data_IF_096696641598
#
_entry.id   IF_096696641598
#
_cell.length_a   1.000
_cell.length_b   1.000
_cell.length_c   1.000
_cell.angle_alpha   90.00
_cell.angle_beta   90.00
_cell.angle_gamma   90.00
#
_symmetry.space_group_name_H-M   'P 1'
#
loop_
_entity.id
_entity.type
_entity.pdbx_description
1 polymer ?
#
# COMPACT_ATOMS: atom_id res chain seq x y z
N UNK A 1 9.39 -13.84 13.78
CA UNK A 1 9.23 -12.55 13.50
C UNK A 1 9.18 -12.38 11.75
N UNK A 2 8.33 -12.03 11.41
CA UNK A 2 7.79 -11.72 10.10
C UNK A 2 8.80 -10.35 9.87
N UNK A 3 9.47 -10.98 8.24
CA UNK A 3 10.76 -9.30 7.89
C UNK A 3 9.76 -8.73 7.35
N UNK A 4 10.03 -7.45 7.62
CA UNK A 4 9.55 -6.51 7.00
C UNK A 4 9.66 -6.08 4.95
N UNK A 5 10.42 -6.80 4.56
CA UNK A 5 10.94 -6.81 3.34
C UNK A 5 11.85 -8.03 3.27
N UNK A 6 12.04 -8.35 1.78
CA UNK A 6 13.09 -9.52 1.67
C UNK A 6 13.37 -8.91 -0.22
N UNK A 7 14.30 -9.76 -0.63
CA UNK A 7 15.05 -9.77 -1.73
C UNK A 7 15.26 -10.79 -2.09
N UNK A 8 15.01 -11.09 -3.53
CA UNK A 8 15.60 -12.29 -4.65
C UNK A 8 15.99 -11.65 -5.88
N UNK A 9 17.58 -12.17 -6.50
CA UNK A 9 18.05 -11.91 -7.60
C UNK A 9 17.82 -12.99 -8.55
N UNK A 10 17.10 -14.08 -8.25
CA UNK A 10 17.08 -15.01 -9.18
C UNK A 10 15.45 -16.00 -8.55
N UNK A 11 15.11 -16.46 -9.59
CA UNK A 11 13.79 -17.59 -9.40
C UNK A 11 14.08 -18.56 -8.08
N UNK A 12 15.17 -18.89 -8.64
CA UNK A 12 15.67 -20.33 -7.64
C UNK A 12 15.67 -20.21 -6.34
N UNK A 13 16.10 -18.77 -6.30
CA UNK A 13 16.09 -19.16 -4.54
C UNK A 13 14.56 -18.07 -3.79
N UNK A 14 13.45 -18.26 -4.79
CA UNK A 14 11.97 -18.37 -4.61
C UNK A 14 10.98 -19.76 -4.62
N UNK A 15 11.42 -20.16 -5.52
CA UNK A 15 10.61 -21.12 -5.43
C UNK A 15 10.64 -22.23 -4.72
N UNK A 16 11.12 -22.22 -3.58
CA UNK A 16 12.06 -23.09 -2.31
C UNK A 16 10.96 -22.86 -1.00
N UNK A 17 9.79 -21.57 -1.65
CA UNK A 17 8.88 -21.22 -0.20
C UNK A 17 7.74 -21.30 -0.48
N UNK A 18 6.58 -22.18 -0.66
CA UNK A 18 5.09 -21.83 -1.85
C UNK A 18 4.25 -21.25 -0.65
N UNK A 19 4.74 -20.89 0.65
CA UNK A 19 3.91 -20.39 1.50
C UNK A 19 4.02 -18.99 1.74
N UNK A 20 4.92 -17.82 1.17
CA UNK A 20 5.64 -16.63 1.36
C UNK A 20 4.03 -15.25 0.70
N UNK A 21 3.14 -16.02 -0.50
CA UNK A 21 2.02 -15.72 -0.91
C UNK A 21 1.35 -14.76 -0.08
N UNK A 22 0.69 -15.23 0.99
CA UNK A 22 -0.08 -14.50 2.14
C UNK A 22 -0.03 -13.46 2.57
N UNK A 23 1.19 -13.00 3.00
CA UNK A 23 1.81 -12.08 3.64
C UNK A 23 2.78 -11.05 3.24
N UNK A 24 3.13 -11.00 1.93
CA UNK A 24 3.76 -10.41 1.15
C UNK A 24 2.97 -9.90 -0.33
N UNK A 25 3.44 -8.55 -0.43
CA UNK A 25 3.03 -7.57 -1.93
C UNK A 25 4.55 -8.28 -2.68
N UNK A 26 4.62 -8.48 -3.86
CA UNK A 26 5.90 -9.00 -4.71
C UNK A 26 5.46 -7.92 -5.90
N UNK A 27 6.99 -7.52 -5.82
CA UNK A 27 7.16 -6.98 -6.80
C UNK A 27 8.49 -7.59 -7.68
N UNK A 28 7.78 -8.03 -8.85
CA UNK A 28 9.13 -8.78 -9.83
C UNK A 28 8.93 -7.41 -11.06
N UNK A 29 10.83 -7.96 -11.46
CA UNK A 29 10.67 -7.22 -12.62
C UNK A 29 11.66 -8.41 -13.55
N UNK A 30 11.27 -8.62 -14.78
CA UNK A 30 11.83 -9.28 -15.57
C UNK A 30 13.13 -9.43 -16.19
N UNK A 31 14.12 -9.93 -15.98
CA UNK A 31 15.36 -9.88 -16.36
C UNK A 31 15.60 -10.89 -17.83
N UNK A 32 14.97 -12.26 -18.20
CA UNK A 32 14.89 -12.83 -19.33
C UNK A 32 13.94 -13.84 -19.38
N UNK A 33 13.75 -14.43 -20.52
CA UNK A 33 12.75 -15.28 -20.46
C UNK A 33 11.18 -14.90 -20.44
N UNK A 34 10.10 -15.92 -20.35
CA UNK A 34 8.70 -15.51 -20.24
C UNK A 34 8.28 -16.32 -19.05
N UNK A 35 6.87 -15.77 -18.38
CA UNK A 35 6.62 -16.28 -17.11
C UNK A 35 4.94 -15.99 -17.64
N UNK A 36 4.14 -17.28 -17.98
CA UNK A 36 2.62 -17.65 -18.06
C UNK A 36 1.82 -17.61 -16.73
N UNK A 37 0.50 -17.05 -16.78
CA UNK A 37 -0.13 -17.17 -15.49
C UNK A 37 -1.88 -17.41 -15.65
N UNK A 38 -2.68 -17.70 -14.99
CA UNK A 38 -3.84 -17.21 -14.89
C UNK A 38 -3.93 -16.27 -13.37
N UNK A 39 -4.84 -14.86 -13.52
CA UNK A 39 -5.13 -13.96 -12.83
C UNK A 39 -7.26 -13.85 -13.21
N UNK A 40 -7.86 -13.89 -11.91
CA UNK A 40 -9.23 -13.51 -12.36
C UNK A 40 -9.50 -14.15 -13.66
N UNK A 41 -9.66 -15.76 -13.93
CA UNK A 41 -9.36 -16.16 -15.33
C UNK A 41 -9.15 -15.88 -16.54
N UNK A 42 -8.54 -14.79 -16.36
CA UNK A 42 -7.50 -14.13 -17.42
C UNK A 42 -6.14 -14.72 -17.73
N UNK A 43 -5.49 -14.78 -18.80
CA UNK A 43 -4.04 -15.40 -19.08
C UNK A 43 -3.25 -14.19 -19.00
N UNK A 44 -2.22 -14.33 -18.52
CA UNK A 44 -0.95 -12.70 -18.33
C UNK A 44 0.51 -13.86 -18.76
N UNK A 45 0.72 -12.84 -19.28
CA UNK A 45 2.40 -12.88 -19.91
C UNK A 45 3.10 -12.25 -19.31
N UNK A 46 4.22 -12.44 -18.74
CA UNK A 46 5.62 -11.50 -18.57
C UNK A 46 6.54 -12.12 -19.12
N UNK A 47 7.15 -10.80 -19.62
CA UNK A 47 8.32 -10.86 -20.79
C UNK A 47 9.55 -9.80 -20.15
N UNK A 48 11.32 -10.30 -20.88
CA UNK A 48 11.77 -9.53 -20.62
C UNK A 48 11.83 -7.92 -20.58
N UNK A 49 11.76 -7.57 -19.33
CA UNK A 49 11.81 -5.51 -19.13
C UNK A 49 10.32 -5.54 -18.46
N UNK A 50 9.59 -6.45 -19.03
CA UNK A 50 7.82 -6.60 -17.93
C UNK A 50 8.22 -6.11 -15.91
N UNK A 51 7.21 -5.67 -16.27
CA UNK A 51 7.04 -5.07 -14.52
C UNK A 51 5.95 -6.04 -13.98
N UNK A 52 5.77 -6.89 -13.07
CA UNK A 52 4.72 -7.62 -12.24
C UNK A 52 4.47 -7.49 -10.77
N UNK A 53 3.16 -7.16 -10.49
CA UNK A 53 2.97 -6.81 -9.28
C UNK A 53 1.69 -7.87 -8.68
N UNK A 54 2.47 -8.67 -7.84
CA UNK A 54 1.69 -10.08 -7.23
C UNK A 54 1.04 -8.84 -6.11
N UNK A 55 -0.49 -8.97 -5.88
CA UNK A 55 -0.75 -8.21 -4.37
C UNK A 55 -1.07 -9.92 -3.44
N UNK A 56 -0.73 -9.75 -1.85
CA UNK A 56 -1.04 -10.56 -1.37
C UNK A 56 -2.32 -11.58 -1.33
N UNK A 57 -3.24 -10.54 -1.64
CA UNK A 57 -5.44 -11.27 -1.94
C UNK A 57 -5.43 -11.54 -3.23
N UNK A 58 -4.55 -11.58 -4.01
CA UNK A 58 -4.51 -12.24 -5.35
C UNK A 58 -4.21 -13.39 -5.71
N UNK A 59 -4.86 -14.37 -6.32
CA UNK A 59 -4.36 -15.44 -6.47
C UNK A 59 -3.65 -15.62 -7.92
N UNK A 60 -2.49 -16.10 -8.53
CA UNK A 60 -2.30 -16.77 -9.39
C UNK A 60 -1.96 -18.00 -9.63
N UNK A 61 -2.63 -18.76 -10.62
CA UNK A 61 -2.86 -19.82 -10.72
C UNK A 61 -2.09 -20.34 -12.02
N UNK A 62 -2.00 -21.77 -12.33
CA UNK A 62 -1.07 -22.40 -13.63
C UNK A 62 0.08 -21.44 -14.14
N UNK A 63 0.56 -21.22 -13.26
CA UNK A 63 2.25 -20.55 -13.40
C UNK A 63 2.95 -21.51 -14.19
N UNK A 64 3.62 -20.85 -15.41
CA UNK A 64 4.44 -21.48 -15.79
C UNK A 64 5.99 -20.58 -16.35
N UNK A 65 6.94 -21.50 -16.78
CA UNK A 65 8.16 -20.47 -16.92
C UNK A 65 9.05 -21.33 -17.88
N UNK A 66 9.38 -19.81 -19.00
CA UNK A 66 10.53 -20.33 -19.96
C UNK A 66 11.51 -21.03 -19.15
N UNK A 67 12.70 -22.12 -19.65
CA UNK A 67 13.97 -22.43 -18.98
C UNK A 67 14.67 -21.15 -19.44
N UNK A 68 14.62 -20.41 -19.36
CA UNK A 68 15.58 -19.07 -19.26
C UNK A 68 15.20 -17.68 -18.60
N UNK A 69 14.00 -18.62 -17.86
CA UNK A 69 13.09 -17.04 -16.96
C UNK A 69 13.84 -16.82 -16.09
N UNK A 70 14.51 -15.75 -15.75
CA UNK A 70 15.17 -14.75 -14.61
C UNK A 70 14.52 -13.78 -14.24
N UNK A 71 14.10 -13.19 -12.95
CA UNK A 71 13.80 -12.09 -12.20
C UNK A 71 14.68 -11.51 -11.07
N UNK A 72 14.46 -10.59 -11.07
CA UNK A 72 14.15 -9.68 -9.29
C UNK A 72 13.25 -9.54 -9.07
N UNK A 73 13.20 -9.86 -7.58
CA UNK A 73 11.97 -9.97 -6.40
C UNK A 73 11.96 -9.11 -5.59
N UNK A 74 11.41 -7.78 -5.27
CA UNK A 74 11.12 -7.45 -4.10
C UNK A 74 10.16 -7.48 -2.88
N UNK A 75 10.12 -8.28 -2.11
CA UNK A 75 8.54 -8.36 -1.95
C UNK A 75 8.71 -7.66 0.19
N UNK A 76 7.02 -7.21 0.18
CA UNK A 76 7.00 -5.89 0.57
C UNK A 76 5.85 -6.79 1.87
N UNK A 77 6.02 -6.37 3.10
CA UNK A 77 4.75 -6.89 4.22
C UNK A 77 3.93 -5.70 4.26
N UNK A 78 2.83 -6.18 4.51
CA UNK A 78 1.55 -4.82 4.18
C UNK A 78 2.03 -3.79 5.63
N UNK A 79 2.30 -4.36 6.64
CA UNK A 79 2.87 -3.10 7.90
C UNK A 79 3.79 -2.73 7.20
N UNK A 80 5.13 -2.93 6.24
CA UNK A 80 5.73 -1.88 5.97
C UNK A 80 5.74 -0.77 4.81
N UNK A 81 4.54 -2.00 4.05
CA UNK A 81 3.54 -0.94 2.98
C UNK A 81 3.07 0.23 2.93
N UNK A 82 2.37 -0.51 4.57
CA UNK A 82 1.38 0.59 5.22
C UNK A 82 1.86 1.98 6.27
N UNK A 83 3.44 1.70 6.58
CA UNK A 83 3.86 2.54 7.16
C UNK A 83 4.39 3.78 6.05
N UNK A 84 4.74 3.10 5.10
CA UNK A 84 5.71 3.94 3.79
C UNK A 84 4.63 4.81 2.82
N UNK A 85 3.58 4.11 2.71
CA UNK A 85 2.63 4.74 1.55
C UNK A 85 2.55 6.32 1.75
N UNK A 86 2.84 6.78 0.89
CA UNK A 86 3.10 8.64 0.70
C UNK A 86 1.90 9.15 0.28
N UNK A 87 0.58 8.42 -0.18
CA UNK A 87 -0.80 8.77 -0.41
C UNK A 87 -1.76 7.46 -0.56
N UNK A 88 -2.63 7.44 0.42
CA UNK A 88 -4.12 6.59 0.55
C UNK A 88 -5.01 6.54 -0.53
N UNK A 89 -5.19 7.28 -1.28
CA UNK A 89 -6.03 7.37 -2.36
C UNK A 89 -5.23 6.68 -3.58
N UNK A 90 -3.91 7.25 -3.97
CA UNK A 90 -3.22 6.64 -4.79
C UNK A 90 -2.79 4.82 -5.08
N UNK A 91 -2.61 4.93 -3.83
CA UNK A 91 -2.09 3.06 -3.23
C UNK A 91 -3.44 2.27 -3.25
N UNK A 92 -4.82 2.88 -3.31
CA UNK A 92 -6.04 2.71 -3.53
C UNK A 92 -6.42 2.73 -4.86
N UNK A 93 -6.53 3.34 -5.62
CA UNK A 93 -6.37 3.00 -6.98
C UNK A 93 -5.76 2.69 -7.59
N UNK A 94 -4.46 2.57 -7.47
CA UNK A 94 -3.04 1.41 -8.10
C UNK A 94 -3.89 -0.25 -7.13
N UNK A 95 -4.01 -0.32 -6.26
CA UNK A 95 -4.36 -1.46 -5.65
C UNK A 95 -5.35 -2.47 -6.53
N UNK A 96 -6.53 -1.21 -6.78
CA UNK A 96 -7.75 -2.00 -7.40
C UNK A 96 -7.38 -2.10 -9.14
N UNK A 97 -6.87 -0.98 -9.55
CA UNK A 97 -6.33 -1.41 -11.20
C UNK A 97 -5.17 -2.95 -11.09
N UNK A 98 -4.28 -3.10 -10.33
CA UNK A 98 -3.49 -3.98 -10.31
C UNK A 98 -4.23 -5.13 -10.32
N UNK A 99 -5.16 -5.25 -8.89
CA UNK A 99 -5.70 -6.73 -9.19
C UNK A 99 -6.34 -7.15 -10.61
N UNK A 100 -6.85 -6.32 -11.67
CA UNK A 100 -7.14 -6.90 -13.21
C UNK A 100 -5.96 -6.92 -14.15
N UNK A 101 -4.63 -6.04 -13.84
CA UNK A 101 -3.78 -5.64 -14.57
C UNK A 101 -2.46 -5.79 -14.09
N UNK A 102 -2.41 -7.00 -13.14
CA UNK A 102 -1.07 -7.51 -12.98
C UNK A 102 0.62 -6.97 -13.23
N UNK A 103 0.12 -7.17 -14.92
CA UNK A 103 1.51 -6.74 -15.56
C UNK A 103 1.78 -5.47 -16.27
N UNK A 104 2.50 -4.84 -15.89
CA UNK A 104 3.23 -3.52 -16.39
C UNK A 104 4.21 -3.56 -17.89
N UNK A 105 3.95 -3.07 -18.84
CA UNK A 105 4.65 -3.37 -20.01
C UNK A 105 5.81 -1.83 -20.12
N UNK A 106 6.61 -1.74 -19.52
CA UNK A 106 7.38 -0.47 -19.48
C UNK A 106 8.18 -0.28 -20.54
N UNK A 107 7.82 1.31 -20.76
CA UNK A 107 8.78 1.59 -21.80
C UNK A 107 10.31 1.86 -21.17
N UNK A 108 11.29 1.91 -22.47
CA UNK A 108 12.81 1.85 -22.19
C UNK A 108 13.73 3.11 -20.66
N UNK A 109 12.57 4.23 -21.13
CA UNK A 109 13.17 5.18 -19.49
C UNK A 109 12.24 4.57 -18.15
N UNK A 110 11.11 4.18 -18.67
CA UNK A 110 10.28 3.31 -17.14
C UNK A 110 11.26 2.48 -16.49
N UNK A 111 11.57 1.62 -17.38
CA UNK A 111 12.26 0.47 -17.28
C UNK A 111 13.87 0.40 -16.68
N UNK A 112 14.57 1.69 -16.85
CA UNK A 112 16.00 2.41 -16.22
C UNK A 112 15.61 2.96 -14.92
N UNK A 113 14.33 3.77 -14.80
CA UNK A 113 13.93 4.07 -13.51
C UNK A 113 13.59 2.85 -12.27
N UNK A 114 12.84 1.68 -12.63
CA UNK A 114 12.40 0.47 -11.97
C UNK A 114 13.90 -0.01 -11.74
N UNK A 115 14.78 -0.19 -12.94
CA UNK A 115 15.79 -0.99 -12.44
C UNK A 115 16.99 -0.10 -11.39
N UNK A 116 16.89 0.95 -11.35
CA UNK A 116 17.37 1.95 -10.70
C UNK A 116 16.72 1.55 -9.24
N UNK A 117 15.46 1.87 -9.29
CA UNK A 117 15.39 1.50 -8.03
C UNK A 117 15.36 0.11 -7.22
N UNK A 118 15.18 -0.91 -7.85
CA UNK A 118 15.27 -2.13 -7.31
C UNK A 118 17.07 -2.19 -7.18
N UNK A 119 17.99 -1.78 -7.98
CA UNK A 119 19.23 -1.88 -7.51
C UNK A 119 19.34 -1.10 -6.25
N UNK A 120 19.21 0.36 -6.00
CA UNK A 120 19.40 1.06 -5.13
C UNK A 120 18.72 0.17 -3.28
N UNK A 121 17.25 -0.49 -3.56
CA UNK A 121 16.72 -1.92 -2.97
C UNK A 121 17.77 -2.56 -2.40
N UNK A 122 18.43 -3.54 -3.56
CA UNK A 122 19.38 -4.69 -2.96
C UNK A 122 20.71 -4.03 -2.88
N UNK A 123 21.21 -3.08 -2.74
CA UNK A 123 22.25 -2.34 -1.79
C UNK A 123 22.42 -2.13 -0.71
N UNK A 124 21.11 -1.43 -0.33
CA UNK A 124 20.99 -0.63 0.76
C UNK A 124 20.18 -2.43 1.85
N UNK A 125 19.42 -2.97 1.43
CA UNK A 125 19.38 -4.46 2.04
C UNK A 125 19.96 -5.01 2.73
N UNK A 126 21.30 -5.14 1.46
CA UNK A 126 22.60 -6.12 1.82
C UNK A 126 23.46 -5.39 2.60
N UNK A 127 24.00 -4.15 2.82
CA UNK A 127 24.04 -3.72 3.23
C UNK A 127 24.73 -3.93 4.78
N UNK A 128 25.87 -3.55 5.57
CA UNK A 128 25.79 -3.79 6.88
C UNK A 128 24.74 -2.75 7.55
N UNK A 129 24.22 -3.66 8.75
CA UNK A 129 23.01 -2.88 9.82
C UNK A 129 23.64 -1.02 9.97
N UNK A 130 23.33 -0.17 9.61
CA UNK A 130 23.55 1.20 10.03
C UNK A 130 22.18 1.90 10.45
N UNK A 131 22.68 3.11 11.75
CA UNK A 131 21.80 3.57 11.96
C UNK A 131 20.21 3.99 12.18
N UNK A 132 20.55 4.77 10.39
CA UNK A 132 19.35 4.76 9.67
C UNK A 132 18.74 3.81 8.68
N UNK A 133 19.45 2.71 8.97
CA UNK A 133 18.97 1.08 7.68
C UNK A 133 17.21 1.29 7.39
N UNK A 134 16.53 1.33 8.07
CA UNK A 134 15.37 1.27 7.92
C UNK A 134 14.92 2.62 7.36
N UNK A 135 14.75 3.64 7.65
CA UNK A 135 14.55 4.82 7.48
C UNK A 135 14.91 4.92 6.03
N UNK A 136 16.01 4.47 5.41
CA UNK A 136 16.48 4.88 3.70
C UNK A 136 15.47 3.70 3.29
N UNK A 137 15.57 2.15 3.84
CA UNK A 137 14.75 1.84 2.80
C UNK A 137 13.30 1.92 2.69
N UNK A 138 12.53 2.53 3.82
CA UNK A 138 11.45 3.11 4.24
C UNK A 138 11.60 4.28 2.80
N UNK A 139 12.32 5.17 2.56
CA UNK A 139 12.17 5.95 1.71
C UNK A 139 12.56 5.46 0.31
N UNK A 140 13.26 4.56 0.17
CA UNK A 140 13.39 3.87 -1.18
C UNK A 140 11.91 3.62 -1.30
N UNK A 141 11.40 2.89 -0.69
CA UNK A 141 9.93 2.64 -0.88
C UNK A 141 8.55 3.19 -1.19
N UNK A 142 8.84 4.78 -0.54
CA UNK A 142 8.13 5.98 -0.96
C UNK A 142 8.51 6.30 -2.43
N UNK A 143 9.51 6.28 -2.64
CA UNK A 143 10.62 6.86 -4.21
C UNK A 143 9.51 5.28 -5.01
N UNK A 144 9.69 4.36 -5.58
CA UNK A 144 9.38 3.23 -5.80
C UNK A 144 7.96 3.51 -6.00
N UNK A 145 6.99 3.55 -5.01
CA UNK A 145 5.77 3.82 -5.19
C UNK A 145 5.49 4.98 -5.58
N UNK A 146 5.50 6.29 -5.97
CA UNK A 146 5.49 7.25 -6.80
C UNK A 146 6.34 7.06 -8.26
N UNK A 147 6.97 6.05 -8.64
CA UNK A 147 7.62 6.18 -9.74
C UNK A 147 6.32 5.02 -10.52
N UNK A 148 6.38 3.86 -9.90
CA UNK A 148 4.91 3.05 -10.12
C UNK A 148 3.79 3.68 -10.32
N UNK A 149 3.37 4.87 -9.60
CA UNK A 149 2.19 5.24 -9.69
C UNK A 149 2.64 6.22 -11.39
N UNK A 150 3.31 6.90 -11.45
CA UNK A 150 3.91 7.97 -12.16
C UNK A 150 3.54 6.93 -13.77
N UNK A 151 3.66 5.76 -13.70
CA UNK A 151 3.89 4.81 -14.63
C UNK A 151 2.83 4.42 -15.24
N UNK A 152 1.72 4.18 -13.78
CA UNK A 152 0.67 3.38 -14.10
C UNK A 152 -0.49 4.75 -14.33
N UNK A 153 -0.63 6.08 -13.94
CA UNK A 153 -1.50 7.11 -13.78
C UNK A 153 -2.47 7.26 -14.84
N UNK A 154 -1.55 6.89 -16.23
CA UNK A 154 -2.64 7.59 -17.31
C UNK A 154 -3.39 6.47 -17.35
N UNK A 155 -3.06 5.26 -17.10
CA UNK A 155 -4.04 4.02 -17.45
C UNK A 155 -5.24 4.13 -16.46
N UNK A 156 -4.91 4.37 -15.09
CA UNK A 156 -5.76 4.10 -14.28
C UNK A 156 -6.51 5.42 -14.53
N UNK A 157 -6.10 6.62 -15.19
CA UNK A 157 -6.85 7.52 -15.65
C UNK A 157 -8.29 7.73 -16.73
N UNK A 158 -7.64 6.51 -17.61
CA UNK A 158 -8.19 6.28 -18.54
C UNK A 158 -9.32 5.33 -18.17
N UNK A 159 -9.13 4.34 -17.13
CA UNK A 159 -9.60 3.20 -16.57
C UNK A 159 -10.94 3.93 -16.57
N UNK A 160 -12.08 3.57 -17.02
CA UNK A 160 -13.12 3.50 -16.67
C UNK A 160 -13.74 2.80 -15.62
N UNK A 161 -14.24 2.96 -14.33
CA UNK A 161 -14.37 1.89 -13.36
C UNK A 161 -15.61 1.34 -13.87
N UNK A 162 -16.00 0.99 -14.39
CA UNK A 162 -17.08 0.26 -14.52
C UNK A 162 -17.88 -0.73 -13.61
N UNK A 163 -17.06 -1.35 -12.81
CA UNK A 163 -17.55 -1.67 -11.18
C UNK A 163 -18.49 -0.56 -10.77
N UNK A 164 -19.79 -0.86 -10.56
CA UNK A 164 -20.60 0.41 -9.66
C UNK A 164 -19.88 0.24 -7.91
N UNK A 165 -19.53 -0.90 -7.81
CA UNK A 165 -19.07 -1.60 -6.67
C UNK A 165 -17.69 -0.38 -5.64
N UNK A 166 -16.87 -0.56 -7.02
CA UNK A 166 -15.69 -0.32 -7.24
C UNK A 166 -15.82 1.48 -7.01
N UNK A 167 -16.57 1.92 -7.75
CA UNK A 167 -16.90 3.53 -7.71
C UNK A 167 -17.33 3.77 -6.62
N UNK A 168 -18.13 3.26 -5.63
CA UNK A 168 -18.90 3.46 -4.72
C UNK A 168 -17.97 3.64 -3.39
N UNK A 169 -16.69 2.69 -3.35
CA UNK A 169 -15.72 2.10 -2.57
C UNK A 169 -14.66 3.48 -2.52
N UNK A 170 -14.23 4.18 -4.34
CA UNK A 170 -13.23 5.52 -4.47
C UNK A 170 -13.90 6.02 -4.10
N UNK A 171 -15.34 6.93 -4.27
CA UNK A 171 -16.20 8.29 -3.60
C UNK A 171 -16.25 8.03 -2.03
N UNK A 172 -16.15 6.88 -1.55
CA UNK A 172 -15.74 6.48 -0.17
C UNK A 172 -14.72 7.32 0.19
N UNK A 173 -13.73 6.83 -0.53
CA UNK A 173 -11.92 6.66 0.29
C UNK A 173 -11.85 8.43 0.00
N UNK A 174 -12.03 8.85 -1.21
CA UNK A 174 -12.29 10.72 -1.49
C UNK A 174 -12.86 11.26 -0.26
N UNK A 175 -14.02 10.90 0.28
CA UNK A 175 -14.79 11.48 1.16
C UNK A 175 -14.30 11.20 2.58
N UNK A 176 -13.79 9.64 2.84
CA UNK A 176 -12.34 9.96 3.76
C UNK A 176 -11.63 10.70 4.13
N UNK A 177 -11.05 10.74 2.87
CA UNK A 177 -9.25 11.53 2.92
C UNK A 177 -10.10 13.08 3.14
N UNK A 178 -11.00 13.58 2.89
CA UNK A 178 -11.75 14.93 3.41
C UNK A 178 -12.41 14.99 3.99
N UNK A 179 -12.97 14.20 5.10
CA UNK A 179 -13.75 14.89 6.19
C UNK A 179 -13.08 13.53 7.15
N UNK A 180 -12.36 13.23 7.21
CA UNK A 180 -11.79 12.13 8.82
C UNK A 180 -11.76 13.16 9.64
N UNK A 181 -11.37 14.22 9.49
CA UNK A 181 -10.87 15.38 10.84
C UNK A 181 -11.89 15.80 11.40
N UNK A 182 -13.00 15.54 10.85
CA UNK A 182 -14.29 16.07 11.47
C UNK A 182 -15.06 14.81 11.98
N UNK A 183 -15.28 13.55 10.57
CA UNK A 183 -16.05 12.83 10.59
C UNK A 183 -15.52 11.33 10.91
N UNK A 184 -16.03 10.54 12.04
CA UNK A 184 -15.41 8.99 12.18
C UNK A 184 -16.48 7.77 11.84
N UNK A 185 -17.99 8.40 11.37
CA UNK A 185 -18.70 7.14 12.16
C UNK A 185 -19.11 6.92 10.55
N UNK A 186 -18.82 5.55 10.24
CA UNK A 186 -19.62 4.51 8.87
C UNK A 186 -20.63 5.45 7.94
N UNK A 187 -21.47 5.42 9.23
CA UNK A 187 -23.23 5.84 8.98
C UNK A 187 -23.32 7.34 8.47
N UNK A 188 -22.61 7.94 8.85
CA UNK A 188 -22.33 9.44 8.21
C UNK A 188 -21.79 9.41 6.62
N UNK A 189 -20.74 8.67 6.16
CA UNK A 189 -19.98 8.42 5.06
C UNK A 189 -21.14 7.30 4.02
N UNK A 190 -22.21 6.50 4.50
CA UNK A 190 -22.95 5.87 3.65
C UNK A 190 -24.10 6.71 3.21
N UNK A 191 -24.40 7.61 4.42
CA UNK A 191 -25.60 8.44 4.18
C UNK A 191 -25.60 9.95 3.09
N UNK A 192 -23.85 10.36 2.88
CA UNK A 192 -23.02 11.14 2.22
C UNK A 192 -23.42 10.40 0.64
N UNK A 193 -23.15 9.26 0.26
CA UNK A 193 -23.09 8.14 -0.60
C UNK A 193 -24.29 7.59 -1.11
N UNK A 194 -25.31 7.93 -0.21
CA UNK A 194 -26.88 7.35 -0.40
C UNK A 194 -26.96 5.65 -0.40
N UNK A 195 -25.55 5.23 0.79
CA UNK A 195 -25.63 3.78 0.71
C UNK A 195 -26.20 3.44 1.88
N UNK A 196 -27.01 2.27 2.56
CA UNK A 196 -26.79 1.66 3.79
C UNK A 196 -25.33 1.65 4.80
N UNK A 197 -24.88 1.53 5.45
CA UNK A 197 -23.88 1.83 6.55
C UNK A 197 -23.47 0.01 6.08
N UNK A 198 -24.27 -0.68 6.40
CA UNK A 198 -23.87 -2.17 6.16
C UNK A 198 -23.48 -2.65 4.94
N UNK A 199 -24.05 -2.06 3.48
CA UNK A 199 -23.36 -2.44 2.59
C UNK A 199 -22.20 -2.03 2.19
N UNK A 200 -21.79 -0.14 2.77
CA UNK A 200 -20.85 0.20 2.56
C UNK A 200 -19.38 -0.83 3.32
N UNK A 201 -19.93 -1.08 4.49
CA UNK A 201 -18.51 -2.24 4.53
C UNK A 201 -18.51 -3.39 4.27
N UNK A 202 -19.61 -3.75 3.47
CA UNK A 202 -19.12 -5.26 2.60
C UNK A 202 -19.01 -5.19 1.51
N UNK A 203 -19.20 -3.82 0.97
CA UNK A 203 -18.30 -3.56 -0.55
C UNK A 203 -16.79 -3.14 0.06
N UNK A 204 -16.10 -2.27 0.94
CA UNK A 204 -14.90 -2.28 1.48
C UNK A 204 -14.86 -3.66 1.84
N UNK A 205 -15.14 -4.43 2.81
CA UNK A 205 -14.87 -5.82 2.24
C UNK A 205 -14.15 -6.61 1.57
N UNK A 206 -15.00 -6.56 0.48
CA UNK A 206 -15.19 -7.85 -0.54
C UNK A 206 -13.85 -7.22 -1.49
N UNK A 207 -13.91 -5.69 -1.91
CA UNK A 207 -12.39 -5.16 -2.36
C UNK A 207 -11.02 -5.58 -2.28
N UNK A 208 -11.19 -4.88 -0.43
CA UNK A 208 -9.52 -4.71 0.20
C UNK A 208 -9.80 -5.80 1.31
N UNK A 209 -10.51 -6.61 2.37
CA UNK A 209 -10.89 -7.67 2.83
C UNK A 209 -10.45 -6.78 4.39
N UNK A 210 -10.66 -5.17 4.14
CA UNK A 210 -10.91 -4.63 5.40
C UNK A 210 -12.86 -3.81 5.30
N UNK A 211 -12.95 -3.48 6.64
CA UNK A 211 -14.20 -2.88 6.54
C UNK A 211 -13.88 -1.90 6.67
N UNK A 212 -14.96 -0.86 6.21
CA UNK A 212 -14.87 0.42 6.15
C UNK A 212 -14.65 1.17 7.28
N UNK A 213 -15.01 1.10 8.61
CA UNK A 213 -14.52 1.82 9.94
C UNK A 213 -13.15 1.52 9.81
N UNK A 214 -12.14 0.39 9.26
CA UNK A 214 -10.85 0.33 9.81
C UNK A 214 -10.16 1.51 8.89
N UNK A 215 -10.51 1.62 7.58
CA UNK A 215 -10.29 2.56 6.80
C UNK A 215 -10.32 4.20 6.86
N UNK A 216 -11.29 4.43 7.75
CA UNK A 216 -12.14 5.60 8.77
C UNK A 216 -10.37 5.88 9.61
N UNK A 217 -10.67 5.19 10.66
CA UNK A 217 -9.40 4.60 11.69
C UNK A 217 -7.99 4.71 10.85
N UNK A 218 -7.68 4.37 9.58
CA UNK A 218 -6.40 4.51 9.12
C UNK A 218 -6.08 5.85 8.50
N UNK A 219 -7.19 6.57 8.10
CA UNK A 219 -6.87 8.25 7.28
C UNK A 219 -6.69 9.22 8.46
N UNK A 220 -7.58 8.98 9.91
CA UNK A 220 -7.61 9.68 10.89
C UNK A 220 -5.93 9.45 11.30
N UNK A 221 -5.77 8.51 11.79
CA UNK A 221 -4.37 8.07 12.16
C UNK A 221 -3.17 8.60 11.61
N UNK A 222 -3.73 8.90 10.29
CA UNK A 222 -2.87 9.12 9.12
C UNK A 222 -2.16 11.05 9.74
N UNK A 223 -4.16 11.51 9.82
CA UNK A 223 -3.77 12.84 10.04
C UNK A 223 -3.16 12.74 11.25
N UNK A 224 -3.10 12.25 12.41
CA UNK A 224 -2.98 12.68 13.92
C UNK A 224 -1.51 12.76 13.94
N UNK A 225 -0.91 11.13 13.19
CA UNK A 225 0.71 11.71 13.13
C UNK A 225 1.51 12.49 12.14
N UNK A 226 0.42 13.05 11.66
CA UNK A 226 1.15 14.58 10.94
C UNK A 226 1.08 15.38 11.70
N UNK A 227 -0.14 15.36 12.54
CA UNK A 227 0.06 16.99 13.51
C UNK A 227 0.84 16.47 14.71
N UNK A 228 0.91 15.54 14.73
CA UNK A 228 1.91 15.26 16.50
C UNK A 228 3.29 14.95 16.25
N UNK A 229 3.47 14.92 15.07
CA UNK A 229 4.89 14.63 14.29
C UNK A 229 5.67 16.50 14.29
N UNK A 230 4.60 17.55 14.15
CA UNK A 230 5.39 18.98 14.62
C UNK A 230 4.86 19.33 15.85
N UNK A 231 6.20 19.47 16.43
CA UNK A 231 6.43 19.40 18.64
C UNK A 231 5.60 21.30 18.58
N UNK A 232 5.63 21.73 17.70
CA UNK A 232 5.06 23.18 17.83
C UNK A 232 3.33 23.10 17.92
N UNK A 233 3.05 22.06 17.36
CA UNK A 233 1.00 21.75 17.70
C UNK A 233 0.98 21.39 18.65
N UNK A 234 0.03 22.31 19.46
CA UNK A 234 0.18 21.38 20.65
C UNK A 234 -1.01 20.53 20.93
N UNK A 235 -1.36 19.74 22.28
CA UNK A 235 -2.62 18.78 22.19
C UNK A 235 -4.15 19.65 21.57
N UNK A 236 -4.23 20.91 22.42
CA UNK A 236 -5.27 21.58 22.44
C UNK A 236 -5.75 22.00 21.08
N UNK A 237 -4.74 22.39 20.07
CA UNK A 237 -4.85 22.47 18.90
C UNK A 237 -4.91 21.44 17.94
N UNK A 238 -4.50 20.31 18.72
CA UNK A 238 -4.88 18.97 17.51
C UNK A 238 -6.43 18.77 18.06
N UNK A 239 -6.47 18.91 19.11
CA UNK A 239 -7.99 18.49 19.52
C UNK A 239 -8.86 18.94 18.53
N UNK A 240 -8.60 20.59 18.71
CA UNK A 240 -9.54 21.60 17.69
C UNK A 240 -9.33 21.28 16.53
N UNK A 241 -7.98 20.67 16.15
CA UNK A 241 -8.03 20.71 14.63
C UNK A 241 -8.75 19.56 13.76
N UNK A 242 -9.10 18.20 14.49
CA UNK A 242 -9.53 16.90 14.66
C UNK A 242 -10.33 16.91 14.89
N UNK A 243 -11.38 18.37 16.01
CA UNK A 243 -12.64 17.60 16.06
C UNK A 243 -13.07 17.05 17.50
N UNK A 244 -12.09 16.88 18.27
CA UNK A 244 -12.92 15.83 19.40
C UNK A 244 -12.99 16.64 20.34
N UNK A 245 -13.68 15.74 21.08
CA UNK A 245 -14.88 16.91 22.07
C UNK A 245 -13.88 16.92 22.94
N UNK A 246 -12.75 16.56 23.74
CA UNK A 246 -11.60 16.78 24.71
C UNK A 246 -10.08 15.71 24.39
N UNK A 247 -9.55 15.79 25.06
CA UNK A 247 -7.81 15.69 24.81
C UNK A 247 -8.01 14.34 25.74
N UNK A 248 -8.63 13.64 26.39
CA UNK A 248 -9.35 12.55 27.18
C UNK A 248 -10.12 11.77 25.81
N UNK A 249 -10.79 12.59 25.38
CA UNK A 249 -10.83 11.57 23.64
C UNK A 249 -10.32 11.46 23.14
N UNK A 250 -9.29 12.15 22.34
CA UNK A 250 -8.34 11.93 21.63
C UNK A 250 -7.21 10.79 21.88
N UNK A 251 -7.71 11.08 23.00
CA UNK A 251 -7.04 9.94 24.08
C UNK A 251 -6.89 8.67 23.74
N UNK A 252 -8.28 8.17 24.10
CA UNK A 252 -8.68 6.72 23.76
C UNK A 252 -8.89 6.83 22.73
N UNK A 253 -9.36 7.54 21.83
CA UNK A 253 -9.09 7.55 20.09
C UNK A 253 -7.87 6.90 19.84
N UNK A 254 -6.50 7.39 19.87
CA UNK A 254 -5.55 7.09 19.45
C UNK A 254 -4.93 5.98 20.26
N UNK A 255 -5.24 5.30 21.44
CA UNK A 255 -5.01 3.86 22.05
C UNK A 255 -5.52 2.68 21.45
N UNK A 256 -7.03 3.09 20.59
CA UNK A 256 -7.83 2.04 20.43
C UNK A 256 -7.10 2.03 19.22
N UNK A 257 -6.86 3.21 18.28
CA UNK A 257 -6.58 3.20 16.99
C UNK A 257 -4.88 3.02 16.74
N UNK A 258 -4.29 3.15 17.10
CA UNK A 258 -2.79 3.42 17.06
C UNK A 258 -1.70 3.26 18.26
N UNK A 259 -2.92 2.14 18.70
CA UNK A 259 -1.97 1.68 20.29
C UNK A 259 -0.94 2.38 21.27
N UNK A 260 -1.09 3.92 21.00
CA UNK A 260 -0.01 4.72 21.45
C UNK A 260 -1.47 5.65 22.27
N UNK A 261 -0.71 6.48 22.97
CA UNK A 261 -0.88 8.14 23.64
C UNK A 261 -0.10 8.74 22.84
N UNK A 262 -0.77 10.19 22.98
CA UNK A 262 0.10 11.44 22.19
C UNK A 262 1.21 11.85 22.46
N UNK A 263 1.41 11.31 23.86
CA UNK A 263 2.73 11.60 24.57
C UNK A 263 3.64 10.48 24.42
N UNK A 264 3.08 9.34 24.67
CA UNK A 264 4.21 8.06 23.88
C UNK A 264 4.28 7.87 22.96
N UNK A 265 3.35 8.78 21.50
CA UNK A 265 3.94 8.71 20.11
C UNK A 265 5.01 9.73 20.14
N UNK A 266 4.54 10.68 20.54
CA UNK A 266 6.07 11.87 20.67
C UNK A 266 7.48 11.44 21.07
N UNK A 267 7.04 10.51 22.43
CA UNK A 267 8.45 10.10 23.10
C UNK A 267 9.13 8.71 22.04
N UNK A 268 7.98 8.62 21.10
CA UNK A 268 8.80 7.23 20.18
C UNK A 268 9.69 7.75 19.20
N UNK A 269 9.18 9.50 19.09
CA UNK A 269 9.92 9.83 17.53
C UNK A 269 11.25 10.35 18.08
N UNK A 270 11.51 11.04 19.52
CA UNK A 270 12.24 12.17 20.19
C UNK A 270 13.71 11.27 20.36
N UNK A 271 13.19 9.67 20.64
CA UNK A 271 14.55 8.77 21.09
C UNK A 271 15.11 8.32 20.20
N UNK A 272 14.92 8.64 18.73
CA UNK A 272 15.72 8.79 17.26
C UNK A 272 17.00 9.67 17.45
#
# INVERSE_FOLDING_TARGET
MMQDYLIYNTLTDFVRTESFHADYHIHLLCKSGTMSFLCNHKSFDVTTGDFLIWQMTTEFTDISYSDDFDADLLMISNPFLGRHNPEMIWATKGYMYIKEHPVFHLDPDELEIIKTDFKQFFQRIRAPRSLFGEEIVGSLLTILLYDMWNIYSREIEKAEIEDITSRHFLRFLMSVQENCREQREVAWYASELGLAPKYLSEISKSITGRPAGDWIDSYTAHELQKLLSDQRVTLTDIVDTMHFSSQPALTRYMKRVMHKTPSEFRQSKTSV
#
